data_IF_919409003329
#
_entry.id   IF_919409003329
#
_cell.length_a   1.000
_cell.length_b   1.000
_cell.length_c   1.000
_cell.angle_alpha   90.00
_cell.angle_beta   90.00
_cell.angle_gamma   90.00
#
_symmetry.space_group_name_H-M   'P 1'
#
loop_
_entity.id
_entity.type
_entity.pdbx_description
1 polymer ?
#
# COMPACT_ATOMS: atom_id res chain seq x y z
N UNK A 1 17.57 -1.04 -3.99
CA UNK A 1 18.02 -0.87 -2.38
C UNK A 1 16.85 -0.05 -1.16
N UNK A 2 16.27 -0.68 -0.77
CA UNK A 2 15.47 -0.16 0.28
C UNK A 2 16.10 -0.27 1.38
N UNK A 3 15.71 1.10 2.30
CA UNK A 3 16.74 1.94 3.77
C UNK A 3 15.21 2.06 4.69
N UNK A 4 15.21 1.04 5.26
CA UNK A 4 14.83 1.70 6.28
C UNK A 4 14.44 3.18 7.28
N UNK A 5 13.41 3.94 7.04
CA UNK A 5 13.31 5.08 8.04
C UNK A 5 12.65 4.92 9.41
N UNK A 6 13.80 5.73 10.44
CA UNK A 6 13.21 6.03 11.84
C UNK A 6 11.79 6.31 11.90
N UNK A 7 11.15 5.88 12.11
CA UNK A 7 9.64 6.12 12.76
C UNK A 7 9.03 7.73 13.13
N UNK A 8 10.42 8.12 13.96
CA UNK A 8 10.53 9.19 14.12
C UNK A 8 10.51 10.03 12.84
N UNK A 9 11.17 10.18 12.13
CA UNK A 9 11.49 10.45 10.80
C UNK A 9 10.09 10.47 10.05
N UNK A 10 9.70 9.33 9.55
CA UNK A 10 8.02 8.97 9.01
C UNK A 10 6.88 10.08 9.26
N UNK A 11 6.84 9.75 10.99
CA UNK A 11 5.79 10.85 11.11
C UNK A 11 6.28 12.02 11.16
N UNK A 12 7.11 12.45 11.11
CA UNK A 12 7.21 13.87 10.65
C UNK A 12 7.13 14.05 9.28
N UNK A 13 7.63 13.67 8.59
CA UNK A 13 6.93 13.68 7.07
C UNK A 13 5.40 13.36 6.96
N UNK A 14 4.83 12.19 7.29
CA UNK A 14 3.06 12.31 7.60
C UNK A 14 2.35 13.63 7.95
N UNK A 15 2.99 14.14 9.20
CA UNK A 15 2.27 15.62 9.99
C UNK A 15 2.52 16.41 8.61
N UNK A 16 3.49 16.48 7.96
CA UNK A 16 3.21 17.84 7.06
C UNK A 16 2.76 17.29 5.81
N UNK A 17 3.07 16.07 5.10
CA UNK A 17 2.37 15.71 4.14
C UNK A 17 0.94 15.63 3.77
N UNK A 18 0.24 15.61 5.07
CA UNK A 18 -1.05 15.64 5.50
C UNK A 18 -2.03 16.84 5.48
N UNK A 19 -1.05 18.10 5.49
CA UNK A 19 -1.91 19.44 5.51
C UNK A 19 -1.76 19.90 3.88
N UNK A 20 -1.39 19.01 2.74
CA UNK A 20 -1.37 19.33 1.33
C UNK A 20 -3.14 19.00 0.89
N UNK A 21 -3.92 19.62 -0.06
CA UNK A 21 -4.57 19.31 -0.64
C UNK A 21 -5.07 17.94 -1.16
N UNK A 22 -3.91 17.35 -1.48
CA UNK A 22 -4.21 15.59 -2.17
C UNK A 22 -3.26 15.88 -1.20
N UNK A 23 -3.76 14.23 -0.17
CA UNK A 23 -2.44 14.49 0.85
C UNK A 23 -1.40 13.10 0.61
N UNK A 24 -0.31 13.47 0.18
CA UNK A 24 0.62 11.50 -0.51
C UNK A 24 0.83 11.20 0.52
N UNK A 25 0.84 11.69 2.20
CA UNK A 25 0.77 10.25 3.33
C UNK A 25 0.70 11.08 4.31
N UNK A 26 -0.39 10.26 5.49
CA UNK A 26 -0.97 10.90 6.21
C UNK A 26 -0.80 9.76 7.65
N UNK A 27 -0.47 10.16 8.63
CA UNK A 27 -0.39 9.62 9.71
C UNK A 27 -0.91 8.62 10.53
N UNK A 28 -2.20 8.30 9.83
CA UNK A 28 -3.26 6.60 9.54
C UNK A 28 -2.12 5.84 8.94
N UNK A 29 -2.19 6.44 7.66
CA UNK A 29 -1.46 5.36 6.67
C UNK A 29 0.06 4.93 7.02
N UNK A 30 0.65 5.52 7.28
CA UNK A 30 1.85 5.76 8.48
C UNK A 30 1.58 4.20 9.37
N UNK A 31 0.66 3.90 10.23
CA UNK A 31 0.46 3.03 11.26
C UNK A 31 0.07 1.81 10.43
N UNK A 32 -0.52 1.54 9.39
CA UNK A 32 -1.23 0.69 9.21
C UNK A 32 -0.15 -0.20 8.10
N UNK A 33 1.05 1.03 7.66
CA UNK A 33 2.41 0.23 7.18
C UNK A 33 3.01 -0.37 8.29
N UNK A 34 3.17 -0.23 9.13
CA UNK A 34 3.98 -1.50 10.28
C UNK A 34 3.46 -2.41 10.57
N UNK A 35 2.12 -3.01 10.23
CA UNK A 35 1.59 -4.06 10.29
C UNK A 35 1.81 -5.12 9.10
N UNK A 36 1.63 -6.21 8.61
CA UNK A 36 1.94 -6.94 7.66
C UNK A 36 0.80 -7.46 7.14
N UNK A 37 0.17 -7.00 6.61
CA UNK A 37 -1.79 -7.17 5.83
C UNK A 37 -1.50 -8.49 5.47
N UNK A 38 -1.32 -9.83 5.85
CA UNK A 38 -1.17 -10.97 5.45
C UNK A 38 -2.37 -11.76 6.08
N UNK A 39 -3.10 -12.49 5.13
CA UNK A 39 -4.20 -13.68 5.39
C UNK A 39 -3.55 -14.63 7.22
N UNK A 40 -4.82 -13.95 8.06
CA UNK A 40 -4.64 -14.88 8.88
C UNK A 40 -5.08 -16.08 8.99
N UNK A 41 -5.75 -16.44 8.00
CA UNK A 41 -6.41 -18.20 7.48
C UNK A 41 -7.52 -18.61 8.13
N UNK A 42 -7.97 -17.37 9.33
CA UNK A 42 -8.73 -17.88 10.32
C UNK A 42 -10.44 -17.67 9.33
N UNK A 43 -10.45 -17.53 8.28
CA UNK A 43 -11.94 -17.04 7.35
C UNK A 43 -11.63 -17.70 5.96
N UNK A 44 -12.65 -17.81 5.84
CA UNK A 44 -12.81 -18.48 4.04
C UNK A 44 -12.40 -16.84 3.35
N UNK A 45 -11.34 -17.42 1.94
CA UNK A 45 -10.45 -16.52 1.34
C UNK A 45 -11.30 -16.65 -0.24
N UNK A 46 -10.70 -15.83 -1.17
CA UNK A 46 -11.24 -15.98 -2.53
C UNK A 46 -11.81 -17.26 -3.09
N UNK A 47 -11.19 -18.15 -2.69
CA UNK A 47 -11.24 -19.59 -2.99
C UNK A 47 -13.02 -19.67 -2.82
N UNK A 48 -13.03 -19.88 -1.91
CA UNK A 48 -14.45 -19.72 -0.93
C UNK A 48 -15.40 -19.49 -1.62
N UNK A 49 -15.48 -17.94 -1.60
CA UNK A 49 -16.23 -17.21 -2.76
C UNK A 49 -16.54 -17.13 -3.80
N UNK A 50 -15.70 -18.31 -4.37
CA UNK A 50 -15.68 -18.56 -5.48
C UNK A 50 -15.23 -17.97 -6.99
N UNK A 51 -14.07 -16.99 -6.52
CA UNK A 51 -13.84 -16.15 -7.18
C UNK A 51 -11.99 -16.37 -7.64
N UNK A 52 -12.15 -16.22 -8.99
CA UNK A 52 -11.06 -16.19 -9.20
C UNK A 52 -10.00 -15.11 -9.12
N UNK A 53 -8.84 -15.35 -8.48
CA UNK A 53 -7.82 -14.82 -8.53
C UNK A 53 -6.51 -14.14 -9.67
N UNK A 54 -5.78 -13.17 -10.08
CA UNK A 54 -5.10 -12.89 -10.58
C UNK A 54 -4.08 -12.39 -10.19
N UNK A 55 -2.83 -12.61 -10.81
CA UNK A 55 -1.48 -12.50 -9.69
C UNK A 55 -1.01 -11.03 -10.03
N UNK A 56 -0.48 -10.01 -8.98
CA UNK A 56 -0.24 -8.61 -9.24
C UNK A 56 0.50 -8.67 -10.58
N UNK A 57 1.69 -9.64 -10.97
CA UNK A 57 2.76 -9.70 -11.80
C UNK A 57 1.85 -9.36 -13.07
N UNK A 58 0.55 -9.92 -13.42
CA UNK A 58 0.36 -9.85 -14.85
C UNK A 58 -0.45 -8.91 -15.17
N UNK A 59 -1.01 -7.73 -14.07
CA UNK A 59 -1.40 -6.51 -13.96
C UNK A 59 -1.20 -5.28 -13.76
N UNK A 60 0.51 -5.20 -13.00
CA UNK A 60 1.09 -4.17 -12.80
C UNK A 60 1.41 -3.61 -13.93
N UNK A 61 2.07 -3.95 -15.31
CA UNK A 61 2.19 -3.68 -16.53
C UNK A 61 1.51 -2.35 -17.13
N UNK A 62 0.10 -2.92 -16.86
CA UNK A 62 -0.91 -2.13 -17.20
C UNK A 62 -1.18 -1.09 -16.71
N UNK A 63 -0.88 -0.87 -15.39
CA UNK A 63 -1.00 0.01 -14.24
C UNK A 63 0.08 1.01 -14.31
N UNK A 64 0.95 0.69 -14.06
CA UNK A 64 2.03 1.24 -13.93
C UNK A 64 2.77 1.86 -15.09
N UNK A 65 3.16 1.27 -16.62
CA UNK A 65 3.53 1.36 -17.56
C UNK A 65 2.58 2.68 -18.35
N UNK A 66 1.43 2.31 -18.34
CA UNK A 66 0.51 3.53 -18.68
C UNK A 66 0.42 4.78 -18.29
N UNK A 67 1.08 4.84 -17.13
CA UNK A 67 1.09 6.61 -16.14
C UNK A 67 2.33 6.97 -16.73
N UNK A 68 3.40 6.01 -17.25
CA UNK A 68 4.23 6.85 -18.28
C UNK A 68 4.78 7.54 -19.43
N UNK A 69 3.44 7.37 -20.03
CA UNK A 69 2.97 7.41 -21.32
C UNK A 69 2.23 9.44 -20.97
N UNK A 70 1.76 10.04 -19.85
CA UNK A 70 1.05 11.17 -19.79
C UNK A 70 2.13 12.22 -19.20
#
# INVERSE_FOLDING_TARGET
MIVELPDFVARVQAKVMQLLPNPLLTEDQLEILKSDNVCSNQYPGFKELGISTRTVEIILPNYIFSQVIR
#
